data_IF_803055738070
#
_entry.id   IF_803055738070
#
_cell.length_a   1.000
_cell.length_b   1.000
_cell.length_c   1.000
_cell.angle_alpha   90.00
_cell.angle_beta   90.00
_cell.angle_gamma   90.00
#
_symmetry.space_group_name_H-M   'P 1'
#
loop_
_entity.id
_entity.type
_entity.pdbx_description
1 polymer ?
#
# COMPACT_ATOMS: atom_id res chain seq x y z
N UNK A 1 -7.49 -2.12 11.88
CA UNK A 1 -7.24 -3.24 10.79
C UNK A 1 -6.63 -2.69 9.66
N UNK A 2 -5.25 -3.59 9.29
CA UNK A 2 -4.16 -3.83 8.29
C UNK A 2 -4.48 -4.65 7.54
N UNK A 3 -3.97 -4.67 6.16
CA UNK A 3 -4.36 -5.24 4.87
C UNK A 3 -3.20 -5.15 4.19
N UNK A 4 -2.94 -6.07 3.65
CA UNK A 4 -1.86 -6.09 2.61
C UNK A 4 -2.70 -6.25 1.47
N UNK A 5 -2.96 -5.32 0.74
CA UNK A 5 -3.40 -5.02 -1.08
C UNK A 5 -2.86 -6.36 -1.77
N UNK A 6 -1.59 -7.11 -1.43
CA UNK A 6 -0.88 -7.99 -2.30
C UNK A 6 -1.80 -9.28 -2.29
N UNK A 7 -2.04 -9.09 -0.60
CA UNK A 7 -3.09 -10.81 -0.57
C UNK A 7 -2.04 -11.96 -0.20
N UNK A 8 -0.80 -11.60 -0.47
CA UNK A 8 -0.04 -12.84 -0.67
C UNK A 8 1.55 -12.43 0.47
N UNK A 9 2.51 -13.72 0.16
CA UNK A 9 3.75 -13.46 0.42
C UNK A 9 4.42 -12.99 -0.68
N UNK A 10 4.38 -13.16 -1.99
CA UNK A 10 5.33 -13.10 -3.41
C UNK A 10 4.16 -12.03 -4.13
N UNK A 11 5.29 -11.17 -4.61
CA UNK A 11 4.97 -10.10 -5.86
C UNK A 11 4.29 -10.51 -7.03
N UNK A 12 3.46 -9.71 -6.67
CA UNK A 12 1.97 -9.43 -7.56
C UNK A 12 2.26 -7.98 -8.47
N UNK A 13 1.49 -8.77 -9.75
CA UNK A 13 1.48 -7.05 -10.72
C UNK A 13 0.60 -6.27 -10.51
N UNK A 14 -0.75 -6.82 -9.59
CA UNK A 14 -1.90 -6.25 -9.40
C UNK A 14 -2.37 -6.29 -7.82
N UNK A 15 -2.79 -5.56 -7.51
CA UNK A 15 -3.70 -5.26 -6.01
C UNK A 15 -5.02 -5.61 -6.19
N UNK A 16 -5.27 -6.59 -4.79
CA UNK A 16 -6.88 -6.21 -4.50
C UNK A 16 -7.20 -4.93 -4.05
N UNK A 17 -8.72 -5.05 -4.90
CA UNK A 17 -9.24 -3.12 -4.28
C UNK A 17 -9.88 -3.36 -3.25
N UNK A 18 -10.08 -4.32 -2.73
CA UNK A 18 -11.09 -4.58 -1.27
C UNK A 18 -10.79 -3.29 -0.04
N UNK A 19 -9.90 -3.64 0.19
CA UNK A 19 -9.21 -1.90 0.91
C UNK A 19 -9.51 -0.52 0.77
N UNK A 20 -9.84 -0.71 -0.84
CA UNK A 20 -9.99 0.87 -1.69
C UNK A 20 -11.66 1.11 -1.36
N UNK A 21 -12.49 -0.01 -1.20
CA UNK A 21 -13.53 0.41 -1.08
C UNK A 21 -14.54 0.15 0.27
N UNK A 22 -13.29 -0.61 1.29
CA UNK A 22 -14.03 0.05 2.51
C UNK A 22 -13.56 0.51 3.46
N UNK A 23 -12.30 1.45 2.45
CA UNK A 23 -11.99 2.94 2.54
C UNK A 23 -13.29 3.64 2.70
N UNK A 24 -13.48 3.74 1.37
CA UNK A 24 -14.20 4.25 0.46
C UNK A 24 -15.77 4.15 0.59
N UNK A 25 -16.28 3.20 1.33
CA UNK A 25 -17.69 3.13 2.31
C UNK A 25 -17.87 3.68 3.67
N UNK A 26 -17.05 3.31 4.54
CA UNK A 26 -16.62 3.63 5.43
C UNK A 26 -16.05 5.53 5.65
N UNK A 27 -15.35 5.75 4.82
CA UNK A 27 -15.13 7.36 4.78
C UNK A 27 -13.99 7.73 5.67
N UNK A 28 -13.37 6.54 5.11
CA UNK A 28 -11.97 6.59 6.50
C UNK A 28 -10.80 7.08 5.59
N UNK A 29 -9.89 8.00 6.08
CA UNK A 29 -8.36 7.82 5.39
C UNK A 29 -7.97 6.42 5.34
N UNK A 30 -6.65 6.38 4.32
CA UNK A 30 -5.95 5.39 4.01
C UNK A 30 -4.25 5.48 4.78
N UNK A 31 -3.77 4.59 5.30
CA UNK A 31 -2.61 4.92 6.24
C UNK A 31 -1.88 3.78 5.10
N UNK A 32 -0.79 4.02 4.25
CA UNK A 32 0.63 3.33 4.02
C UNK A 32 1.24 3.15 5.05
N UNK A 33 1.85 1.34 4.88
CA UNK A 33 2.55 1.19 5.89
C UNK A 33 3.54 0.52 5.41
N UNK A 34 5.45 0.57 5.18
CA UNK A 34 6.48 -0.19 4.49
C UNK A 34 7.06 -0.38 5.59
N UNK A 35 7.82 -1.47 5.34
CA UNK A 35 8.53 -2.04 6.09
C UNK A 35 10.01 -2.02 5.14
N UNK A 36 10.87 -1.30 5.49
CA UNK A 36 12.30 -0.97 4.68
C UNK A 36 13.29 -1.47 5.50
N UNK A 37 13.92 -3.10 5.12
CA UNK A 37 14.79 -3.85 5.64
C UNK A 37 16.09 -3.30 5.40
N UNK A 38 16.53 -2.53 4.40
CA UNK A 38 17.48 -1.86 4.23
C UNK A 38 17.93 -1.43 5.22
N UNK A 39 17.25 0.50 5.47
CA UNK A 39 17.15 0.94 6.46
C UNK A 39 16.89 0.84 7.81
N UNK A 40 16.59 -0.36 7.95
CA UNK A 40 16.03 -1.14 9.21
C UNK A 40 15.30 -1.02 10.08
N UNK A 41 13.86 0.02 9.21
CA UNK A 41 13.30 1.39 9.56
C UNK A 41 11.75 0.84 9.26
N UNK A 42 10.52 1.99 10.06
CA UNK A 42 9.35 1.33 9.43
C UNK A 42 8.93 2.87 8.87
N UNK A 43 8.41 2.44 7.59
CA UNK A 43 8.25 3.87 7.18
C UNK A 43 6.12 4.23 7.34
N UNK A 44 5.94 5.29 8.03
CA UNK A 44 4.34 5.24 7.97
C UNK A 44 4.11 6.73 7.24
N UNK A 45 3.28 6.66 6.09
CA UNK A 45 2.99 7.61 4.95
C UNK A 45 1.70 8.37 5.98
N UNK A 46 1.95 10.03 5.54
CA UNK A 46 0.56 10.56 5.61
C UNK A 46 -0.67 9.76 5.38
N UNK A 47 -1.74 10.36 6.02
CA UNK A 47 -2.96 9.73 5.67
C UNK A 47 -3.68 9.92 4.03
N UNK A 48 -4.12 9.52 3.33
CA UNK A 48 -4.60 9.28 2.35
C UNK A 48 -5.74 9.50 1.95
N UNK A 49 -6.70 10.42 1.80
CA UNK A 49 -8.14 10.81 1.49
C UNK A 49 -7.77 10.08 -0.39
N UNK A 50 -9.27 9.35 0.00
CA UNK A 50 -9.53 8.63 -1.52
C UNK A 50 -10.06 10.13 -2.38
N UNK A 51 -9.61 10.43 -3.86
CA UNK A 51 -10.42 10.90 -4.21
C UNK A 51 -11.37 10.03 -5.15
N UNK A 52 -11.79 9.06 -4.93
CA UNK A 52 -12.93 8.57 -6.05
C UNK A 52 -12.38 8.34 -7.38
N UNK A 53 -11.02 8.32 -7.89
CA UNK A 53 -10.84 8.00 -9.09
C UNK A 53 -9.54 6.60 -8.95
N UNK A 54 -10.37 5.49 -8.35
CA UNK A 54 -9.25 4.32 -8.30
C UNK A 54 -8.28 4.08 -8.91
N UNK A 55 -7.90 4.35 -10.20
CA UNK A 55 -6.89 3.77 -11.07
C UNK A 55 -5.69 5.38 -10.50
N UNK A 56 -6.11 5.97 -10.39
CA UNK A 56 -5.03 7.17 -9.87
C UNK A 56 -4.35 7.00 -8.48
N UNK A 57 -5.61 7.00 -7.93
CA UNK A 57 -5.37 6.63 -6.33
C UNK A 57 -4.46 5.53 -6.15
N UNK A 58 -4.75 4.64 -6.64
CA UNK A 58 -3.63 3.17 -6.57
C UNK A 58 -2.46 3.14 -7.05
N UNK A 59 -2.27 4.18 -8.13
CA UNK A 59 -1.11 4.76 -8.49
C UNK A 59 -0.32 5.39 -7.84
N UNK A 60 -0.87 6.17 -6.98
CA UNK A 60 -0.55 7.18 -6.06
C UNK A 60 -0.19 6.43 -4.52
N UNK A 61 -0.62 5.20 -4.29
CA UNK A 61 -0.26 4.48 -3.27
C UNK A 61 0.51 3.48 -3.49
N UNK A 62 0.84 3.18 -4.92
CA UNK A 62 1.89 2.18 -5.66
C UNK A 62 3.25 3.17 -5.10
N UNK A 63 3.30 4.57 -5.80
CA UNK A 63 4.38 5.50 -5.54
C UNK A 63 5.15 5.24 -4.47
N UNK A 64 4.12 5.59 -3.37
CA UNK A 64 4.82 5.55 -2.02
C UNK A 64 5.95 4.22 -1.65
N UNK A 65 5.59 3.16 -2.20
CA UNK A 65 6.48 1.98 -1.92
C UNK A 65 7.50 1.88 -2.48
N UNK A 66 7.46 2.86 -3.51
CA UNK A 66 8.84 2.73 -4.30
C UNK A 66 10.19 2.95 -4.09
N UNK A 67 10.91 1.93 -4.48
CA UNK A 67 12.49 2.37 -3.49
C UNK A 67 12.81 1.92 -2.28
N UNK A 68 11.43 0.64 -1.68
CA UNK A 68 11.64 -0.01 -0.39
C UNK A 68 12.14 -1.14 -0.39
N UNK A 69 13.37 -1.41 0.34
CA UNK A 69 13.66 -3.33 -0.03
C UNK A 69 12.93 -3.80 1.07
N UNK A 70 12.19 -4.84 0.60
CA UNK A 70 11.81 -6.03 1.91
C UNK A 70 12.87 -6.62 2.54
N UNK A 71 12.43 -7.67 2.75
CA UNK A 71 13.39 -8.64 3.72
C UNK A 71 13.78 -9.59 2.44
N UNK A 72 13.23 -9.91 1.47
CA UNK A 72 13.45 -10.68 0.16
C UNK A 72 13.34 -9.39 -1.10
N UNK A 73 14.42 -9.36 -1.03
CA UNK A 73 14.31 -8.01 -2.45
C UNK A 73 13.68 -8.89 -3.55
N UNK A 74 13.86 -9.79 -3.55
CA UNK A 74 13.34 -10.47 -5.16
C UNK A 74 11.51 -9.89 -5.11
N UNK A 75 11.24 -10.11 -3.63
CA UNK A 75 9.67 -9.58 -3.76
C UNK A 75 9.34 -7.94 -3.16
N UNK A 76 10.35 -7.51 -3.29
CA UNK A 76 10.02 -5.81 -3.52
C UNK A 76 9.50 -5.26 -4.61
#
# INVERSE_FOLDING_TARGET
LALSPEGTRKKVSSWKTGFYYIAKKANVPIYSVALDFENKQIKVFNPFIITGNIDNDITFLRSLFKGINGKIPEYS
#
